data_IF_020308910991
#
_entry.id   IF_020308910991
#
_cell.length_a   1.000
_cell.length_b   1.000
_cell.length_c   1.000
_cell.angle_alpha   90.00
_cell.angle_beta   90.00
_cell.angle_gamma   90.00
#
_symmetry.space_group_name_H-M   'P 1'
#
loop_
_entity.id
_entity.type
_entity.pdbx_description
1 polymer ?
#
# COMPACT_ATOMS: atom_id res chain seq x y z
N UNK A 1 20.47 12.25 -2.61
CA UNK A 1 20.06 10.73 -3.06
C UNK A 1 17.96 10.78 -4.02
N UNK A 2 17.90 9.56 -4.55
CA UNK A 2 16.85 9.63 -5.10
C UNK A 2 15.89 8.51 -4.08
N UNK A 3 14.94 9.14 -3.71
CA UNK A 3 13.78 8.46 -3.49
C UNK A 3 13.80 6.57 -3.30
N UNK A 4 13.70 6.28 -2.59
CA UNK A 4 13.39 4.22 -2.76
C UNK A 4 12.27 4.32 -3.66
N UNK A 5 12.18 3.21 -4.42
CA UNK A 5 10.49 2.83 -5.02
C UNK A 5 9.34 2.53 -3.87
N UNK A 6 8.44 3.66 -3.70
CA UNK A 6 7.53 2.94 -2.73
C UNK A 6 6.70 1.54 -2.97
N UNK A 7 6.40 1.36 -3.78
CA UNK A 7 5.73 0.99 -4.68
C UNK A 7 5.96 0.25 -6.07
N UNK A 8 6.24 -1.05 -6.78
CA UNK A 8 6.54 -1.55 -7.84
C UNK A 8 5.72 -2.63 -8.20
N UNK A 9 4.69 -2.55 -9.82
CA UNK A 9 4.20 -3.21 -10.26
C UNK A 9 4.48 -3.50 -12.31
N UNK A 10 4.23 -4.91 -12.29
CA UNK A 10 4.44 -5.37 -13.90
C UNK A 10 3.67 -5.80 -14.63
N UNK A 11 3.33 -5.35 -15.90
CA UNK A 11 2.48 -5.92 -16.79
C UNK A 11 3.00 -6.67 -18.13
N UNK A 12 3.31 -7.83 -17.96
CA UNK A 12 3.77 -8.69 -18.71
C UNK A 12 2.32 -8.92 -19.85
N UNK A 13 3.43 -8.60 -21.31
CA UNK A 13 2.60 -9.79 -22.01
C UNK A 13 2.45 -11.09 -22.28
N UNK A 14 0.99 -11.94 -22.82
CA UNK A 14 1.35 -13.25 -22.84
C UNK A 14 1.49 -13.10 -24.15
N UNK A 15 1.33 -12.94 -25.27
CA UNK A 15 1.60 -12.92 -26.44
C UNK A 15 3.15 -12.57 -26.99
N UNK A 16 3.48 -11.23 -26.41
CA UNK A 16 4.89 -10.48 -26.74
C UNK A 16 6.03 -11.16 -25.44
N UNK A 17 7.15 -11.13 -25.41
CA UNK A 17 7.81 -11.15 -24.84
C UNK A 17 8.12 -9.52 -23.97
N UNK A 18 7.37 -8.63 -24.25
CA UNK A 18 7.37 -7.39 -23.87
C UNK A 18 6.69 -7.48 -22.33
N UNK A 19 7.21 -6.65 -21.32
CA UNK A 19 6.74 -6.02 -19.95
C UNK A 19 7.10 -4.85 -20.10
N UNK A 20 6.38 -4.04 -19.28
CA UNK A 20 6.42 -2.45 -18.77
C UNK A 20 6.32 -3.08 -17.06
N UNK A 21 7.09 -2.28 -16.35
CA UNK A 21 7.50 -2.25 -15.09
C UNK A 21 7.04 -0.64 -14.35
N UNK A 22 5.91 -0.30 -13.66
CA UNK A 22 6.03 0.71 -13.04
C UNK A 22 6.39 0.58 -11.16
N UNK A 23 6.65 2.04 -11.57
CA UNK A 23 7.36 2.49 -9.86
C UNK A 23 7.08 3.40 -9.08
N UNK A 24 6.89 3.82 -8.32
CA UNK A 24 6.46 5.26 -7.40
C UNK A 24 7.40 5.46 -6.42
N UNK A 25 7.89 6.72 -7.05
CA UNK A 25 9.01 6.99 -6.12
C UNK A 25 8.74 8.56 -5.32
N UNK A 26 8.42 8.74 -4.26
CA UNK A 26 7.57 9.99 -3.91
C UNK A 26 6.46 10.30 -4.74
N UNK A 27 6.32 11.47 -5.20
CA UNK A 27 5.32 11.65 -5.79
C UNK A 27 4.98 11.47 -7.66
N UNK A 28 5.78 11.00 -7.76
CA UNK A 28 6.14 10.20 -9.26
C UNK A 28 6.16 9.11 -9.58
N UNK A 29 5.44 8.41 -10.85
CA UNK A 29 5.54 7.46 -11.17
C UNK A 29 6.32 6.74 -12.42
N UNK A 30 7.52 6.49 -12.49
CA UNK A 30 7.88 5.69 -13.15
C UNK A 30 7.28 5.14 -14.08
N UNK A 31 7.92 4.65 -15.36
CA UNK A 31 7.71 3.39 -15.87
C UNK A 31 8.26 3.08 -17.06
N UNK A 32 8.87 1.78 -17.07
CA UNK A 32 9.79 1.38 -18.52
C UNK A 32 9.44 0.13 -18.92
N UNK A 33 9.86 0.08 -20.67
CA UNK A 33 9.34 -0.90 -21.05
C UNK A 33 10.63 -2.05 -21.56
N UNK A 34 10.47 -3.18 -21.48
CA UNK A 34 11.49 -3.78 -22.23
C UNK A 34 12.06 -3.75 -23.50
N UNK A 35 11.80 -2.40 -24.13
CA UNK A 35 12.36 -2.07 -25.05
C UNK A 35 12.88 -0.90 -25.11
N UNK A 36 13.21 -0.48 -23.75
CA UNK A 36 14.05 0.60 -23.09
C UNK A 36 13.26 2.13 -22.97
N UNK A 37 12.35 2.27 -23.64
CA UNK A 37 11.47 3.15 -23.87
C UNK A 37 10.62 4.03 -22.34
N UNK A 38 11.15 4.72 -21.61
CA UNK A 38 10.90 5.10 -20.04
C UNK A 38 10.10 6.45 -20.34
N UNK A 39 9.15 6.27 -19.32
CA UNK A 39 8.26 7.58 -19.58
C UNK A 39 7.88 7.94 -17.77
N UNK A 40 7.90 9.16 -17.47
CA UNK A 40 7.65 9.63 -15.76
C UNK A 40 5.78 10.50 -15.96
N UNK A 41 5.21 10.42 -14.92
CA UNK A 41 4.83 11.08 -14.50
C UNK A 41 4.30 11.83 -13.11
N UNK A 42 4.04 13.15 -13.63
CA UNK A 42 4.00 14.22 -14.26
C UNK A 42 5.07 14.52 -15.46
N UNK A 43 4.74 14.62 -16.30
CA UNK A 43 5.79 14.72 -17.76
C UNK A 43 6.87 15.68 -16.74
N UNK A 44 8.01 16.26 -17.42
CA UNK A 44 9.01 17.01 -16.60
C UNK A 44 8.43 18.21 -17.99
N UNK A 45 8.11 19.50 -16.90
CA UNK A 45 7.69 20.75 -17.38
C UNK A 45 9.25 21.18 -18.11
N UNK A 46 9.35 21.38 -19.33
CA UNK A 46 10.79 22.00 -20.25
C UNK A 46 9.77 23.15 -20.71
N UNK A 47 9.12 23.79 -19.17
CA UNK A 47 9.15 25.64 -19.52
C UNK A 47 9.70 26.27 -18.10
N UNK A 48 11.24 26.21 -17.83
CA UNK A 48 11.28 28.00 -17.31
C UNK A 48 12.68 28.21 -18.56
N UNK A 49 11.71 28.69 -19.49
CA UNK A 49 12.47 29.49 -20.19
C UNK A 49 12.21 30.91 -20.00
N UNK A 50 13.84 31.39 -19.23
CA UNK A 50 13.75 32.67 -18.24
C UNK A 50 12.88 33.84 -19.22
N UNK A 51 12.03 34.11 -18.69
CA UNK A 51 11.23 35.42 -19.23
C UNK A 51 12.69 36.74 -18.62
N UNK A 52 13.45 36.72 -19.34
CA UNK A 52 14.43 38.29 -19.11
C UNK A 52 13.51 39.14 -18.94
N UNK A 53 12.93 39.58 -17.64
CA UNK A 53 12.87 40.87 -17.43
C UNK A 53 13.62 42.28 -17.77
N UNK A 54 12.77 42.96 -19.15
CA UNK A 54 13.35 43.71 -19.40
C UNK A 54 13.47 44.97 -17.71
N UNK A 55 14.70 45.61 -17.50
CA UNK A 55 14.42 46.63 -16.78
C UNK A 55 13.90 47.61 -17.29
N UNK A 56 12.51 48.28 -16.76
CA UNK A 56 12.27 49.45 -16.92
C UNK A 56 11.91 50.34 -15.78
N UNK A 57 12.16 51.02 -15.22
CA UNK A 57 12.40 51.64 -13.63
C UNK A 57 10.71 51.90 -13.38
N UNK A 58 9.90 51.51 -12.32
CA UNK A 58 8.92 52.04 -12.04
C UNK A 58 8.86 52.00 -10.19
N UNK A 59 7.99 52.78 -9.55
CA UNK A 59 8.82 53.12 -8.04
C UNK A 59 7.83 52.01 -7.25
N UNK A 60 8.31 52.55 -5.68
CA UNK A 60 7.94 51.44 -4.71
C UNK A 60 6.62 51.26 -4.23
N UNK A 61 5.68 50.31 -4.52
CA UNK A 61 4.78 50.17 -3.84
C UNK A 61 4.84 48.62 -3.55
N UNK A 62 4.42 48.68 -2.51
CA UNK A 62 4.34 47.29 -1.74
C UNK A 62 3.29 46.44 -1.72
N UNK A 63 3.95 45.80 -3.21
CA UNK A 63 3.00 44.53 -3.16
C UNK A 63 3.44 43.05 -1.93
N UNK A 64 2.57 43.22 -1.52
CA UNK A 64 2.76 41.26 -0.82
C UNK A 64 3.00 40.24 -1.47
N UNK A 65 4.01 39.70 -1.73
CA UNK A 65 4.06 38.80 -2.26
C UNK A 65 3.51 37.59 -1.61
N UNK A 66 2.15 37.04 -1.74
CA UNK A 66 1.33 36.04 -1.18
C UNK A 66 1.76 35.15 -1.96
N UNK A 67 2.37 34.46 -1.20
CA UNK A 67 3.18 32.74 -1.55
C UNK A 67 1.73 32.13 -2.05
N UNK A 68 2.27 31.78 -3.26
CA UNK A 68 1.52 30.90 -3.84
C UNK A 68 1.48 29.41 -2.88
N UNK A 69 0.32 28.85 -2.37
CA UNK A 69 0.29 27.48 -2.09
C UNK A 69 0.92 26.80 -2.13
N UNK A 70 2.28 25.74 -1.44
CA UNK A 70 3.25 25.23 -1.64
C UNK A 70 2.40 23.79 -2.31
N UNK A 71 2.51 23.48 -3.53
CA UNK A 71 1.95 22.56 -4.33
C UNK A 71 2.85 21.49 -3.05
N UNK A 72 1.62 20.69 -2.48
CA UNK A 72 2.26 19.54 -1.49
C UNK A 72 1.76 18.17 -2.32
N UNK A 73 3.26 17.83 -2.97
CA UNK A 73 3.23 16.22 -3.68
C UNK A 73 2.97 14.94 -2.47
N UNK A 74 2.26 14.83 -2.94
CA UNK A 74 1.19 13.75 -2.27
C UNK A 74 2.19 12.30 -2.28
N UNK A 75 2.57 11.48 -1.88
CA UNK A 75 3.49 10.12 -2.40
C UNK A 75 2.31 8.96 -2.35
N UNK A 76 2.59 8.39 -3.12
CA UNK A 76 2.14 7.07 -3.56
C UNK A 76 2.43 6.26 -2.23
N UNK A 77 1.51 5.16 -1.99
CA UNK A 77 1.21 4.41 -1.41
C UNK A 77 1.13 2.57 -1.28
N UNK A 78 0.21 2.52 -2.84
CA UNK A 78 -0.03 1.45 -3.31
C UNK A 78 -0.16 1.76 -4.99
N UNK A 79 0.24 0.80 -5.92
CA UNK A 79 -0.07 0.93 -6.93
C UNK A 79 -0.92 -0.57 -7.43
N UNK A 80 -1.72 -0.74 -8.14
CA UNK A 80 -2.45 -1.95 -9.08
C UNK A 80 -2.23 -1.71 -10.33
N UNK A 81 -2.60 -2.97 -10.87
CA UNK A 81 -2.59 -2.42 -12.74
C UNK A 81 -4.42 -3.50 -12.96
N UNK A 82 -4.88 -2.91 -13.16
CA UNK A 82 -6.26 -3.36 -14.36
C UNK A 82 -5.46 -4.99 -14.70
N UNK A 83 -6.81 -5.49 -14.63
CA UNK A 83 -6.89 -7.36 -15.05
C UNK A 83 -6.55 -7.03 -16.40
N UNK A 84 -6.55 -6.41 -17.46
CA UNK A 84 -6.78 -6.24 -18.72
C UNK A 84 -5.14 -5.65 -18.78
N UNK A 85 -4.68 -4.55 -17.46
CA UNK A 85 -3.07 -3.76 -18.04
C UNK A 85 -3.38 -2.54 -18.58
N UNK A 86 -4.21 -2.01 -19.02
CA UNK A 86 -4.87 -1.07 -19.49
C UNK A 86 -5.15 0.42 -18.57
N UNK A 87 -5.18 -0.03 -17.15
CA UNK A 87 -5.16 1.18 -16.16
C UNK A 87 -4.34 0.91 -15.02
N UNK A 88 -3.71 1.84 -14.39
CA UNK A 88 -2.85 1.92 -13.24
C UNK A 88 -3.60 2.73 -12.00
N UNK A 89 -4.30 2.07 -11.00
CA UNK A 89 -4.47 2.98 -9.67
C UNK A 89 -3.69 2.96 -8.59
N UNK A 90 -3.83 3.91 -8.14
CA UNK A 90 -2.51 4.15 -7.02
C UNK A 90 -3.62 5.38 -6.05
N UNK A 91 -2.93 4.73 -4.30
CA UNK A 91 -3.26 5.65 -3.04
C UNK A 91 -2.14 6.58 -3.06
N UNK A 92 -2.93 8.06 -3.22
CA UNK A 92 -1.64 9.16 -2.37
C UNK A 92 -2.08 9.06 -1.42
N UNK A 93 -1.26 9.03 0.01
CA UNK A 93 -1.41 8.96 1.11
C UNK A 93 -1.95 10.45 2.10
N UNK A 94 -1.25 11.15 1.46
CA UNK A 94 -1.40 12.26 2.25
C UNK A 94 -2.57 13.50 1.70
N UNK A 95 -3.21 13.52 0.29
CA UNK A 95 -3.89 13.59 0.30
C UNK A 95 -5.64 12.94 0.41
N UNK A 96 -5.27 11.80 0.24
CA UNK A 96 -6.42 10.81 0.57
C UNK A 96 -7.12 10.48 -0.10
N UNK A 97 -6.27 10.29 -1.62
CA UNK A 97 -6.80 10.55 -3.15
C UNK A 97 -7.04 8.90 -3.65
N UNK A 98 -7.63 8.21 -4.57
CA UNK A 98 -7.47 7.49 -5.29
C UNK A 98 -6.98 7.88 -6.80
N UNK A 99 -6.07 7.84 -7.32
CA UNK A 99 -5.68 8.22 -8.52
C UNK A 99 -5.65 7.18 -9.70
N UNK A 100 -6.58 7.39 -10.94
CA UNK A 100 -6.92 6.17 -11.84
C UNK A 100 -5.73 6.95 -13.05
N UNK A 101 -4.92 5.87 -14.08
CA UNK A 101 -4.24 6.37 -14.59
C UNK A 101 -4.84 5.11 -15.78
N UNK A 102 -4.93 5.75 -17.66
CA UNK A 102 -4.77 5.42 -18.74
C UNK A 102 -3.37 4.90 -18.97
N UNK A 103 -3.04 3.71 -19.38
CA UNK A 103 -1.55 3.32 -19.96
C UNK A 103 -1.75 3.33 -21.66
N UNK A 104 -1.52 4.42 -22.20
CA UNK A 104 -1.15 4.20 -23.68
C UNK A 104 -0.55 3.14 -24.10
N UNK A 105 -0.29 3.11 -25.68
CA UNK A 105 0.41 2.29 -26.21
C UNK A 105 2.02 2.66 -26.25
N UNK A 106 2.60 3.64 -26.01
CA UNK A 106 3.74 3.79 -25.76
C UNK A 106 4.24 3.91 -23.88
N UNK A 107 3.39 3.46 -23.22
CA UNK A 107 3.75 3.53 -21.72
C UNK A 107 3.31 4.76 -20.91
N UNK A 108 2.68 5.57 -21.50
CA UNK A 108 2.98 7.04 -21.10
C UNK A 108 1.49 6.72 -19.96
N UNK A 109 1.55 7.77 -18.95
CA UNK A 109 0.34 7.59 -18.27
C UNK A 109 -0.54 8.77 -18.39
N UNK A 110 -1.56 8.87 -18.50
CA UNK A 110 -2.40 9.87 -18.27
C UNK A 110 -3.55 9.95 -17.08
N UNK A 111 -3.82 10.67 -16.12
CA UNK A 111 -4.43 10.96 -15.11
C UNK A 111 -5.71 10.95 -15.92
N UNK A 112 -6.75 9.90 -15.33
CA UNK A 112 -8.47 10.35 -15.82
C UNK A 112 -8.80 10.86 -14.74
N UNK A 113 -8.81 10.41 -13.52
CA UNK A 113 -9.23 10.94 -12.51
C UNK A 113 -8.53 11.26 -11.13
N UNK A 114 -9.07 11.73 -10.16
CA UNK A 114 -8.39 11.80 -8.83
C UNK A 114 -9.37 12.32 -8.01
N UNK A 115 -9.82 11.41 -6.50
CA UNK A 115 -10.92 10.98 -6.05
C UNK A 115 -10.52 10.60 -4.75
N UNK A 116 -10.98 12.12 -3.83
CA UNK A 116 -10.41 12.05 -2.43
C UNK A 116 -11.16 11.51 -1.17
N UNK A 117 -11.13 10.72 -0.57
CA UNK A 117 -11.92 10.13 -0.06
C UNK A 117 -11.77 10.99 1.64
N UNK A 118 -12.98 10.53 2.02
CA UNK A 118 -13.07 11.16 3.81
C UNK A 118 -12.29 10.65 4.59
N UNK A 119 -12.10 9.59 4.40
CA UNK A 119 -10.80 9.03 4.96
C UNK A 119 -9.69 8.51 4.40
N UNK A 120 -8.18 8.04 4.83
CA UNK A 120 -6.93 7.51 4.07
C UNK A 120 -7.38 6.23 3.93
N UNK A 121 -7.56 5.90 2.31
CA UNK A 121 -7.41 4.94 1.81
C UNK A 121 -6.20 3.80 2.47
N UNK A 122 -6.14 2.62 2.95
CA UNK A 122 -5.42 1.31 3.13
C UNK A 122 -4.61 0.83 2.16
N UNK A 123 -6.09 0.09 1.70
CA UNK A 123 -5.56 -0.97 0.55
C UNK A 123 -6.90 -0.84 -0.74
N UNK A 124 -6.67 -1.06 -1.92
CA UNK A 124 -7.49 -0.90 -2.92
C UNK A 124 -7.14 -2.61 -3.72
N UNK A 125 -7.96 -3.06 -4.40
CA UNK A 125 -8.09 -3.81 -5.11
C UNK A 125 -9.62 -3.41 -6.76
N UNK A 126 -9.60 -4.48 -6.93
CA UNK A 126 -10.28 -4.68 -8.68
C UNK A 126 -11.57 -5.41 -8.96
N UNK A 127 -12.56 -5.46 -9.40
CA UNK A 127 -13.55 -6.30 -9.30
C UNK A 127 -12.76 -7.10 -10.33
N UNK A 128 -13.39 -8.22 -11.23
CA UNK A 128 -12.93 -9.10 -12.41
C UNK A 128 -13.17 -8.73 -13.92
N UNK A 129 -14.19 -7.80 -13.74
CA UNK A 129 -14.73 -7.17 -15.00
C UNK A 129 -13.88 -5.94 -15.12
N UNK A 130 -12.98 -5.35 -14.50
CA UNK A 130 -12.18 -4.11 -14.52
C UNK A 130 -13.40 -2.84 -14.18
N UNK A 131 -14.85 -2.81 -13.63
CA UNK A 131 -15.46 -1.81 -13.62
C UNK A 131 -15.41 -1.19 -12.60
N UNK A 132 -15.11 -1.40 -11.53
CA UNK A 132 -15.23 -1.20 -10.08
C UNK A 132 -13.84 -0.89 -8.93
N UNK A 133 -13.35 -0.28 -8.35
CA UNK A 133 -12.12 -0.09 -7.58
C UNK A 133 -13.17 0.01 -6.09
N UNK A 134 -12.66 -1.19 -5.55
CA UNK A 134 -12.52 -1.61 -4.14
C UNK A 134 -11.67 -0.86 -3.70
N UNK A 135 -12.50 -0.24 -2.42
CA UNK A 135 -11.27 1.13 -1.66
C UNK A 135 -11.46 0.68 -0.17
N UNK A 136 -10.93 -0.07 0.69
CA UNK A 136 -10.65 0.03 2.02
C UNK A 136 -10.07 1.42 2.95
N UNK A 137 -10.49 1.91 3.34
CA UNK A 137 -10.19 3.04 4.68
C UNK A 137 -9.50 2.56 5.89
N UNK A 138 -8.82 3.30 6.31
CA UNK A 138 -8.17 3.56 7.57
C UNK A 138 -9.43 3.13 8.49
N UNK A 139 -10.21 3.83 8.41
CA UNK A 139 -11.34 3.83 9.74
C UNK A 139 -12.24 2.43 9.77
N UNK A 140 -12.15 1.60 8.45
CA UNK A 140 -12.87 0.18 8.59
C UNK A 140 -13.99 -0.22 7.44
N UNK A 141 -14.09 1.27 6.74
CA UNK A 141 -14.97 1.17 5.92
C UNK A 141 -14.30 0.79 4.51
N UNK A 142 -15.51 -0.16 3.43
CA UNK A 142 -15.41 -0.84 2.13
C UNK A 142 -16.28 0.39 1.16
N UNK A 143 -15.15 0.94 0.70
CA UNK A 143 -16.60 1.56 -0.46
C UNK A 143 -15.91 0.91 -1.76
N UNK A 144 -17.58 0.44 -3.15
CA UNK A 144 -16.90 0.91 -4.13
C UNK A 144 -17.10 2.15 -4.74
N UNK A 145 -16.34 2.17 -6.00
CA UNK A 145 -16.56 3.37 -6.82
C UNK A 145 -16.05 2.63 -8.12
N UNK A 146 -16.76 3.58 -9.68
CA UNK A 146 -16.40 3.43 -10.79
C UNK A 146 -15.22 3.27 -10.92
N UNK A 147 -14.12 2.45 -12.15
CA UNK A 147 -13.06 2.64 -12.53
C UNK A 147 -13.20 4.02 -13.45
N UNK A 148 -13.55 4.01 -13.79
CA UNK A 148 -13.97 5.37 -14.66
C UNK A 148 -15.14 5.81 -14.55
N UNK A 149 -15.28 7.23 -14.00
CA UNK A 149 -16.14 7.91 -13.68
C UNK A 149 -16.69 8.72 -15.53
N UNK A 150 -18.26 8.80 -15.63
CA UNK A 150 -18.74 8.56 -16.30
C UNK A 150 -18.73 10.50 -15.91
N UNK A 151 -19.30 11.82 -16.88
CA UNK A 151 -20.01 12.72 -16.44
C UNK A 151 -20.57 12.90 -15.75
N UNK A 152 -22.23 12.08 -15.71
CA UNK A 152 -23.30 12.28 -14.73
C UNK A 152 -22.66 11.99 -13.28
N UNK A 153 -21.48 10.92 -13.43
CA UNK A 153 -21.08 11.28 -11.90
C UNK A 153 -20.78 11.59 -10.97
N UNK A 154 -20.47 12.80 -11.61
CA UNK A 154 -19.89 13.86 -11.02
C UNK A 154 -21.09 15.30 -10.39
N UNK A 155 -22.26 14.93 -10.92
CA UNK A 155 -23.36 15.10 -10.85
C UNK A 155 -24.25 15.02 -9.63
N UNK A 156 -24.01 13.60 -8.99
CA UNK A 156 -24.42 13.27 -7.93
C UNK A 156 -23.79 14.13 -6.32
N UNK A 157 -23.25 15.32 -6.92
CA UNK A 157 -22.72 16.39 -5.83
C UNK A 157 -23.96 17.34 -5.30
N UNK A 158 -24.91 17.07 -5.90
CA UNK A 158 -26.08 17.94 -5.43
C UNK A 158 -26.45 17.03 -4.19
N UNK A 159 -27.16 16.81 -3.12
CA UNK A 159 -27.47 16.42 -2.24
C UNK A 159 -28.65 15.76 -2.51
N UNK A 160 -28.68 14.61 -2.26
CA UNK A 160 -29.94 13.86 -2.85
C UNK A 160 -31.20 14.36 -1.27
N UNK A 161 -32.19 14.87 -1.60
CA UNK A 161 -33.00 15.15 -0.28
C UNK A 161 -33.39 13.86 0.45
N UNK A 162 -32.44 13.71 1.97
CA UNK A 162 -33.02 13.08 2.43
C UNK A 162 -33.89 13.69 3.18
N UNK A 163 -35.03 12.96 3.61
CA UNK A 163 -36.46 13.66 3.96
C UNK A 163 -36.31 14.62 5.17
N UNK A 164 -36.07 15.76 5.44
CA UNK A 164 -35.65 16.23 6.40
C UNK A 164 -36.07 15.97 8.05
N UNK A 165 -34.95 15.37 8.31
CA UNK A 165 -34.47 14.89 9.72
C UNK A 165 -34.45 16.55 10.60
N UNK A 166 -35.14 17.28 10.92
CA UNK A 166 -35.25 18.42 11.53
C UNK A 166 -33.86 18.34 12.58
N UNK A 167 -33.14 19.24 12.11
CA UNK A 167 -31.87 19.61 12.64
C UNK A 167 -32.37 20.06 13.86
N UNK A 168 -31.54 19.07 14.82
CA UNK A 168 -31.68 19.61 16.36
C UNK A 168 -30.95 20.57 16.68
N UNK A 169 -31.63 22.54 16.92
CA UNK A 169 -30.46 23.63 17.36
C UNK A 169 -29.41 22.76 17.97
N UNK A 170 -28.39 23.22 17.21
CA UNK A 170 -26.67 23.17 18.15
C UNK A 170 -26.78 23.98 19.38
N UNK A 171 -27.46 23.53 20.15
CA UNK A 171 -27.01 24.04 21.62
C UNK A 171 -25.40 23.69 21.79
N UNK A 172 -24.47 24.40 22.14
CA UNK A 172 -23.33 24.36 22.29
C UNK A 172 -23.25 23.89 23.68
N UNK A 173 -22.42 22.72 23.49
CA UNK A 173 -22.15 21.31 23.83
C UNK A 173 -21.04 21.92 25.47
N UNK A 174 -22.44 22.50 26.80
CA UNK A 174 -21.26 22.65 28.01
C UNK A 174 -21.27 21.16 28.58
N UNK A 175 -19.77 20.71 29.07
CA UNK A 175 -19.52 19.64 30.21
C UNK A 175 -19.87 19.91 31.41
N UNK A 176 -20.66 18.55 31.57
CA UNK A 176 -21.82 19.00 32.62
C UNK A 176 -21.80 18.90 33.74
N UNK A 177 -19.88 18.40 34.49
CA UNK A 177 -19.02 18.59 35.21
C UNK A 177 -18.24 19.85 35.27
N UNK A 178 -18.32 20.62 36.37
CA UNK A 178 -17.29 21.89 36.67
C UNK A 178 -16.13 21.29 37.88
N UNK A 179 -14.89 21.52 37.57
CA UNK A 179 -13.45 21.35 37.78
C UNK A 179 -13.97 21.25 39.81
N UNK A 180 -15.32 21.72 40.71
CA UNK A 180 -15.65 22.04 41.95
C UNK A 180 -16.61 20.66 42.00
N UNK A 181 -16.89 19.80 41.07
CA UNK A 181 -17.48 18.49 41.58
C UNK A 181 -16.94 17.55 41.28
N UNK A 182 -15.52 17.17 40.35
CA UNK A 182 -14.64 15.97 40.11
C UNK A 182 -13.90 16.14 40.92
N UNK A 183 -13.82 14.87 41.85
CA UNK A 183 -12.89 14.54 42.95
C UNK A 183 -12.32 13.22 42.98
N UNK A 184 -12.56 12.78 41.45
CA UNK A 184 -11.66 11.73 41.36
C UNK A 184 -10.41 11.99 39.89
N UNK A 185 -9.26 11.33 40.15
CA UNK A 185 -8.40 11.54 39.27
C UNK A 185 -8.42 11.09 37.79
N UNK A 186 -9.26 10.12 37.74
CA UNK A 186 -9.73 9.78 36.66
C UNK A 186 -10.51 10.29 35.62
N UNK A 187 -12.04 11.04 36.44
CA UNK A 187 -12.42 11.97 35.95
C UNK A 187 -12.01 13.60 36.01
N UNK A 188 -11.43 13.85 36.36
CA UNK A 188 -10.18 15.22 36.57
C UNK A 188 -9.71 14.69 35.08
N UNK A 189 -8.94 13.92 34.39
CA UNK A 189 -8.55 13.70 33.23
C UNK A 189 -9.73 13.67 32.22
N UNK A 190 -10.24 13.24 32.48
CA UNK A 190 -11.64 12.94 31.33
C UNK A 190 -12.47 14.68 30.96
N UNK A 191 -12.31 15.10 31.94
CA UNK A 191 -12.58 16.75 31.80
C UNK A 191 -11.58 17.60 31.24
N UNK A 192 -10.56 17.67 31.53
CA UNK A 192 -8.77 18.17 30.85
C UNK A 192 -8.97 17.70 29.55
N UNK A 193 -9.53 16.58 28.80
CA UNK A 193 -9.65 16.33 27.78
C UNK A 193 -10.71 17.12 26.60
N UNK A 194 -11.79 16.85 27.03
CA UNK A 194 -12.76 17.64 27.05
C UNK A 194 -12.52 19.28 26.55
N UNK A 195 -12.29 19.62 27.68
CA UNK A 195 -11.78 21.21 27.84
C UNK A 195 -10.37 21.25 26.87
N UNK A 196 -9.76 20.56 26.45
CA UNK A 196 -8.83 20.30 25.23
C UNK A 196 -9.65 19.81 23.84
N UNK A 197 -10.79 19.04 23.82
CA UNK A 197 -11.09 18.81 22.56
C UNK A 197 -12.23 20.57 22.17
N UNK A 198 -12.73 21.04 23.13
CA UNK A 198 -13.41 22.47 22.94
C UNK A 198 -12.26 23.83 22.46
N UNK A 199 -11.12 23.68 23.55
CA UNK A 199 -10.49 24.57 22.92
C UNK A 199 -9.17 24.30 21.19
N UNK A 200 -10.12 22.69 20.88
CA UNK A 200 -9.84 22.60 19.17
C UNK A 200 -10.41 22.84 17.85
N UNK A 201 -11.72 23.82 18.59
CA UNK A 201 -12.82 24.61 17.64
C UNK A 201 -14.15 23.33 17.25
N UNK A 202 -14.86 23.25 16.87
CA UNK A 202 -15.26 22.49 15.94
C UNK A 202 -14.68 21.74 14.90
N UNK A 203 -15.19 20.55 14.62
CA UNK A 203 -14.07 19.26 13.80
C UNK A 203 -14.60 20.03 12.41
N UNK A 204 -13.32 20.32 11.87
CA UNK A 204 -13.74 20.60 10.34
C UNK A 204 -14.56 20.10 10.02
N UNK A 205 -15.72 20.45 9.42
CA UNK A 205 -16.55 19.99 8.65
C UNK A 205 -15.98 18.59 7.72
N UNK A 206 -16.69 17.70 7.70
CA UNK A 206 -16.21 16.47 7.13
C UNK A 206 -16.39 16.56 5.40
N UNK A 207 -15.51 17.46 4.74
CA UNK A 207 -16.03 17.68 3.25
C UNK A 207 -16.62 16.55 2.56
N UNK A 208 -17.92 16.39 2.27
CA UNK A 208 -18.00 15.05 1.33
C UNK A 208 -17.76 15.10 0.59
N UNK A 209 -17.50 13.44 -0.06
CA UNK A 209 -16.94 13.04 -0.98
C UNK A 209 -18.29 13.38 -2.25
N UNK A 210 -17.88 14.00 -3.20
CA UNK A 210 -18.64 14.52 -4.79
C UNK A 210 -18.10 13.41 -5.77
N UNK A 211 -18.28 12.70 -5.72
CA UNK A 211 -18.16 11.36 -6.94
C UNK A 211 -18.84 10.58 -6.28
N UNK A 212 -19.79 9.83 -7.31
CA UNK A 212 -19.60 8.21 -7.35
C UNK A 212 -19.41 7.77 -6.27
N UNK A 213 -19.78 7.38 -5.24
CA UNK A 213 -19.63 5.61 -4.27
C UNK A 213 -20.94 5.14 -3.85
N UNK A 214 -20.27 4.19 -3.14
CA UNK A 214 -21.15 3.00 -2.56
C UNK A 214 -20.33 2.61 -1.19
N UNK A 215 -20.68 2.67 0.01
CA UNK A 215 -20.51 2.06 0.90
C UNK A 215 -21.04 0.73 1.54
N UNK A 216 -20.14 -0.33 1.05
CA UNK A 216 -20.46 -1.62 0.62
C UNK A 216 -20.64 -2.43 2.21
N UNK A 217 -19.61 -2.28 3.18
CA UNK A 217 -19.66 -3.14 4.44
C UNK A 217 -18.50 -1.90 5.57
N UNK A 218 -18.31 -2.89 6.49
CA UNK A 218 -17.69 -1.66 7.37
C UNK A 218 -17.20 -2.87 8.71
N UNK A 219 -15.89 -2.62 9.11
CA UNK A 219 -15.31 -2.99 10.21
C UNK A 219 -15.19 -1.75 11.01
N UNK A 220 -14.83 -2.40 12.42
CA UNK A 220 -14.88 -1.11 13.55
C UNK A 220 -13.26 -0.88 13.87
N UNK A 221 -12.28 -2.07 13.49
CA UNK A 221 -11.26 -1.96 13.61
C UNK A 221 -10.67 -1.20 11.86
N UNK A 222 -9.28 -1.00 12.17
CA UNK A 222 -8.64 -0.20 11.16
C UNK A 222 -8.40 -1.42 9.87
N UNK A 223 -8.84 -1.65 8.81
CA UNK A 223 -8.55 -1.92 7.80
C UNK A 223 -7.40 -1.80 7.39
N UNK A 224 -6.50 -3.12 6.92
CA UNK A 224 -5.40 -3.38 6.34
C UNK A 224 -5.03 -3.92 5.20
N UNK A 225 -6.30 -4.39 4.67
CA UNK A 225 -6.10 -5.16 3.20
C UNK A 225 -7.16 -5.04 2.74
N UNK A 226 -7.61 -5.46 1.39
CA UNK A 226 -8.84 -6.09 0.87
C UNK A 226 -8.37 -6.82 -0.51
N UNK A 227 -9.20 -7.86 -0.91
CA UNK A 227 -9.29 -8.43 -1.65
C UNK A 227 -10.42 -9.62 -2.02
N UNK A 228 -10.20 -9.19 -3.84
CA UNK A 228 -11.35 -9.78 -4.41
C UNK A 228 -11.23 -11.05 -5.07
N UNK A 229 -12.23 -11.81 -5.22
CA UNK A 229 -12.04 -13.02 -5.65
C UNK A 229 -13.84 -13.75 -6.52
N UNK A 230 -13.44 -14.58 -7.45
CA UNK A 230 -14.52 -15.13 -7.91
C UNK A 230 -14.25 -16.54 -8.01
N UNK A 231 -15.81 -17.17 -7.01
CA UNK A 231 -15.69 -18.40 -6.80
C UNK A 231 -16.89 -19.47 -7.08
N UNK A 232 -17.43 -20.48 -7.77
CA UNK A 232 -18.60 -20.56 -8.13
C UNK A 232 -19.70 -19.81 -8.57
N UNK A 233 -19.14 -18.87 -9.77
CA UNK A 233 -19.67 -17.95 -9.91
C UNK A 233 -20.42 -16.42 -9.31
N UNK A 234 -20.47 -16.64 -7.90
CA UNK A 234 -20.50 -15.67 -7.08
C UNK A 234 -19.02 -14.82 -7.00
N UNK A 235 -19.41 -13.71 -6.65
CA UNK A 235 -18.08 -12.26 -6.30
C UNK A 235 -17.96 -12.83 -4.92
N UNK A 236 -16.71 -12.64 -4.03
CA UNK A 236 -16.31 -12.32 -2.65
C UNK A 236 -15.31 -10.95 -2.08
N UNK A 237 -15.58 -10.31 -1.44
CA UNK A 237 -14.81 -9.39 -1.03
C UNK A 237 -13.90 -9.92 0.44
N UNK A 238 -13.05 -10.07 0.59
CA UNK A 238 -12.13 -10.52 1.91
C UNK A 238 -11.26 -9.48 2.55
N UNK A 239 -11.75 -9.23 3.44
CA UNK A 239 -11.02 -8.11 4.44
C UNK A 239 -10.39 -8.20 5.26
N UNK A 240 -9.02 -8.14 5.79
CA UNK A 240 -8.22 -8.36 6.78
C UNK A 240 -8.27 -6.75 7.73
N UNK A 241 -7.69 -6.77 9.07
CA UNK A 241 -7.55 -5.82 9.94
C UNK A 241 -6.37 -6.47 11.09
N UNK A 242 -6.44 -5.38 11.68
CA UNK A 242 -5.81 -4.40 12.52
C UNK A 242 -6.12 -5.88 14.14
N UNK A 243 -6.41 -6.20 14.16
CA UNK A 243 -7.28 -6.83 15.16
C UNK A 243 -7.27 -7.98 14.91
N UNK A 244 -6.96 -8.93 13.74
CA UNK A 244 -6.95 -9.78 14.12
C UNK A 244 -7.55 -10.62 13.04
N UNK A 245 -8.87 -10.13 12.60
CA UNK A 245 -10.03 -10.32 11.77
C UNK A 245 -9.69 -10.73 10.11
N UNK A 246 -9.73 -11.88 9.49
CA UNK A 246 -10.15 -12.04 8.07
C UNK A 246 -11.59 -12.51 7.99
N UNK A 247 -12.04 -11.27 7.37
CA UNK A 247 -13.84 -11.44 6.98
C UNK A 247 -13.88 -11.93 5.87
N UNK A 248 -14.63 -12.47 5.42
CA UNK A 248 -15.48 -13.22 3.99
C UNK A 248 -16.81 -12.61 3.93
N UNK A 249 -16.81 -11.63 2.48
CA UNK A 249 -18.46 -11.30 2.42
C UNK A 249 -18.74 -11.44 0.93
N UNK A 250 -20.03 -11.43 0.79
CA UNK A 250 -20.09 -11.36 -0.46
C UNK A 250 -19.48 -10.03 -1.35
N UNK A 251 -19.04 -10.39 -2.80
CA UNK A 251 -19.54 -9.13 -3.33
C UNK A 251 -20.55 -8.45 -3.82
N UNK A 252 -20.72 -7.19 -3.92
CA UNK A 252 -21.58 -6.98 -4.78
C UNK A 252 -22.87 -7.30 -5.72
N UNK A 253 -23.79 -7.08 -5.40
CA UNK A 253 -24.32 -6.19 -4.83
C UNK A 253 -24.74 -6.46 -3.17
N UNK A 254 -24.13 -7.61 -2.85
CA UNK A 254 -24.52 -7.96 -1.45
C UNK A 254 -23.55 -8.29 -0.79
N UNK A 255 -22.56 -7.32 -0.40
CA UNK A 255 -21.77 -7.12 -0.05
C UNK A 255 -22.16 -7.12 2.10
N UNK A 256 -23.48 -6.80 2.16
CA UNK A 256 -24.06 -6.63 3.55
C UNK A 256 -23.85 -8.22 4.24
N UNK A 257 -23.88 -9.35 3.21
CA UNK A 257 -23.92 -10.48 3.30
C UNK A 257 -22.23 -11.01 3.78
N UNK A 258 -21.90 -11.98 4.74
CA UNK A 258 -21.06 -11.98 5.37
C UNK A 258 -21.44 -13.48 5.65
N UNK A 259 -20.27 -14.17 4.99
CA UNK A 259 -20.38 -15.91 4.71
C UNK A 259 -19.71 -16.62 5.66
N UNK A 260 -18.73 -16.01 6.36
CA UNK A 260 -17.80 -16.17 7.65
C UNK A 260 -16.24 -15.75 7.66
N UNK A 261 -15.50 -15.86 8.91
CA UNK A 261 -14.09 -15.56 9.30
C UNK A 261 -13.16 -16.64 9.23
N UNK A 262 -11.99 -16.38 8.54
CA UNK A 262 -10.48 -16.84 9.38
C UNK A 262 -10.27 -16.41 10.36
N UNK A 263 -10.68 -17.80 11.41
CA UNK A 263 -9.95 -17.73 12.93
C UNK A 263 -8.37 -17.98 12.70
N UNK A 264 -7.68 -17.67 13.87
CA UNK A 264 -6.36 -18.21 13.92
C UNK A 264 -5.05 -17.12 14.20
N UNK A 265 -5.24 -16.06 13.32
CA UNK A 265 -4.12 -15.32 14.15
C UNK A 265 -4.22 -14.23 15.67
N UNK A 266 -3.22 -13.94 16.10
CA UNK A 266 -3.07 -13.77 17.28
C UNK A 266 -2.61 -12.05 17.27
N UNK A 267 -2.00 -11.93 16.13
CA UNK A 267 -1.67 -10.18 15.71
C UNK A 267 -1.97 -9.53 14.76
N UNK A 268 -1.81 -8.44 14.37
CA UNK A 268 -2.68 -7.47 12.78
C UNK A 268 -2.37 -8.54 11.62
N UNK A 269 -3.35 -8.45 10.61
CA UNK A 269 -2.65 -8.90 9.44
C UNK A 269 -2.75 -7.78 8.52
N UNK A 270 -1.81 -8.13 8.04
CA UNK A 270 -1.29 -6.60 6.77
C UNK A 270 -1.83 -7.16 5.48
N UNK A 271 -1.50 -8.25 5.10
CA UNK A 271 -1.55 -8.75 3.92
C UNK A 271 -2.07 -10.09 3.64
N UNK A 272 -3.27 -10.00 2.61
CA UNK A 272 -3.79 -11.28 1.55
C UNK A 272 -3.40 -11.16 0.34
N UNK A 273 -3.28 -12.61 0.32
CA UNK A 273 -2.99 -13.01 -1.33
C UNK A 273 -3.84 -14.48 -2.07
N UNK A 274 -4.06 -14.18 -3.06
CA UNK A 274 -5.11 -15.15 -3.70
C UNK A 274 -3.78 -15.68 -4.81
N UNK A 275 -3.43 -17.17 -4.69
CA UNK A 275 -3.10 -17.77 -5.46
C UNK A 275 -3.28 -17.67 -6.90
N UNK A 276 -3.18 -18.82 -7.96
CA UNK A 276 -3.62 -18.95 -8.82
C UNK A 276 -4.86 -19.85 -8.81
N UNK A 277 -4.65 -20.77 -7.85
CA UNK A 277 -5.72 -21.57 -7.80
C UNK A 277 -7.23 -21.24 -6.67
N UNK A 278 -6.71 -20.28 -6.49
CA UNK A 278 -7.35 -19.27 -5.21
C UNK A 278 -7.28 -19.65 -3.84
N UNK A 279 -6.15 -20.38 -3.47
CA UNK A 279 -6.05 -20.38 -2.21
C UNK A 279 -6.20 -18.48 -1.55
N UNK A 280 -6.10 -18.65 -0.18
CA UNK A 280 -5.96 -17.69 0.61
C UNK A 280 -5.26 -17.65 1.00
N UNK A 281 -3.64 -16.94 1.04
CA UNK A 281 -2.35 -16.72 1.77
C UNK A 281 -2.50 -15.39 2.79
N UNK A 282 -2.40 -15.54 4.07
CA UNK A 282 -2.09 -13.95 4.96
C UNK A 282 -1.14 -14.04 5.85
N UNK A 283 -0.46 -12.46 5.90
CA UNK A 283 0.42 -12.62 7.02
C UNK A 283 0.57 -11.50 7.87
N UNK A 284 0.98 -11.29 8.60
CA UNK A 284 1.00 -10.23 9.61
C UNK A 284 1.78 -10.14 10.11
N UNK A 285 1.52 -9.54 12.01
CA UNK A 285 2.35 -9.67 12.94
C UNK A 285 3.08 -10.80 13.69
N UNK A 286 2.34 -11.96 13.25
CA UNK A 286 2.77 -13.63 13.73
C UNK A 286 3.75 -13.98 13.12
N UNK A 287 4.04 -15.22 14.03
CA UNK A 287 5.12 -15.71 13.58
C UNK A 287 5.14 -16.97 12.24
N UNK A 288 3.86 -16.58 11.66
CA UNK A 288 3.43 -17.80 10.59
C UNK A 288 2.80 -16.84 9.83
N UNK A 289 2.78 -17.34 8.44
CA UNK A 289 2.22 -17.34 7.14
C UNK A 289 0.65 -18.52 7.63
N UNK A 290 -0.68 -17.80 7.43
CA UNK A 290 -1.60 -19.10 6.92
C UNK A 290 -2.25 -19.17 5.64
N UNK A 291 -2.28 -20.14 5.38
CA UNK A 291 -2.81 -20.51 4.03
C UNK A 291 -4.25 -21.40 4.66
N UNK A 292 -5.58 -20.71 4.09
CA UNK A 292 -6.72 -21.16 4.17
C UNK A 292 -7.58 -21.73 2.82
N UNK A 293 -8.18 -22.54 3.46
CA UNK A 293 -9.74 -22.82 2.74
C UNK A 293 -10.51 -21.71 3.18
N UNK A 294 -10.44 -20.96 2.37
CA UNK A 294 -11.44 -19.41 2.87
C UNK A 294 -12.77 -19.86 2.49
N UNK A 295 -13.70 -20.58 1.64
CA UNK A 295 -14.59 -20.80 1.21
C UNK A 295 -15.15 -22.00 2.47
N UNK A 296 -14.48 -22.49 3.25
CA UNK A 296 -14.89 -22.99 4.27
C UNK A 296 -14.57 -22.10 5.49
N UNK A 297 -13.84 -21.34 5.55
CA UNK A 297 -13.21 -20.48 6.76
C UNK A 297 -11.96 -21.84 7.47
N UNK A 298 -11.56 -22.48 6.86
CA UNK A 298 -10.32 -23.68 7.53
C UNK A 298 -9.17 -23.21 7.37
N UNK A 299 -8.16 -23.22 8.61
CA UNK A 299 -6.99 -23.61 8.76
C UNK A 299 -6.42 -24.36 7.49
N UNK A 300 -5.57 -24.83 6.64
CA UNK A 300 -4.48 -25.33 6.10
C UNK A 300 -3.64 -25.77 6.20
N UNK A 301 -2.89 -24.82 6.57
CA UNK A 301 -1.43 -24.84 6.66
C UNK A 301 -0.98 -23.65 7.25
N UNK A 302 0.27 -23.99 8.05
CA UNK A 302 1.10 -22.90 8.56
C UNK A 302 2.32 -22.51 7.96
N UNK A 303 3.09 -21.40 7.70
CA UNK A 303 4.53 -21.49 6.83
C UNK A 303 5.39 -20.51 8.23
N UNK A 304 6.42 -21.50 8.74
CA UNK A 304 7.35 -20.50 9.87
C UNK A 304 8.19 -19.72 9.57
N UNK A 305 7.66 -18.47 8.80
CA UNK A 305 8.62 -17.22 8.22
C UNK A 305 8.85 -16.48 9.24
N UNK A 306 8.97 -16.78 10.65
CA UNK A 306 9.78 -15.82 11.60
C UNK A 306 11.30 -15.99 11.67
N UNK A 307 11.27 -18.03 12.08
CA UNK A 307 12.57 -18.13 12.21
C UNK A 307 13.79 -18.36 10.43
N UNK A 308 12.76 -18.43 9.48
CA UNK A 308 13.41 -18.05 8.74
C UNK A 308 14.30 -17.22 8.31
N UNK A 309 13.41 -15.74 8.56
CA UNK A 309 13.70 -14.20 8.83
C UNK A 309 14.76 -14.19 9.81
N UNK A 310 15.11 -14.76 10.71
CA UNK A 310 16.12 -14.33 11.80
C UNK A 310 16.77 -15.39 11.59
N UNK A 311 16.74 -16.74 11.24
CA UNK A 311 18.29 -17.27 10.78
C UNK A 311 18.86 -17.01 9.41
N UNK A 312 18.10 -15.87 8.46
CA UNK A 312 18.86 -15.44 7.61
C UNK A 312 19.63 -13.64 7.88
N UNK A 313 19.05 -12.97 8.98
CA UNK A 313 19.91 -12.22 9.80
C UNK A 313 21.01 -12.41 10.49
N UNK A 314 20.30 -13.36 11.50
CA UNK A 314 21.89 -14.12 12.42
C UNK A 314 23.16 -14.51 11.13
N UNK A 315 22.65 -15.23 10.12
CA UNK A 315 23.47 -15.26 8.97
C UNK A 315 24.49 -14.40 8.59
N UNK A 316 23.92 -13.30 8.72
CA UNK A 316 24.24 -12.19 7.88
C UNK A 316 24.88 -11.11 9.14
N UNK A 317 25.44 -12.02 10.09
CA UNK A 317 25.62 -11.28 10.99
C UNK A 317 24.81 -9.59 11.44
N UNK A 318 23.30 -9.23 10.96
CA UNK A 318 22.59 -8.56 11.10
C UNK A 318 21.80 -8.30 12.74
N UNK A 319 21.95 -9.07 12.89
CA UNK A 319 20.92 -9.18 14.66
C UNK A 319 22.45 -9.44 15.70
N UNK A 320 22.34 -8.46 16.54
CA UNK A 320 23.23 -8.47 18.21
C UNK A 320 22.90 -9.86 18.03
N UNK A 321 24.21 -10.15 18.47
CA UNK A 321 24.30 -11.84 19.53
C UNK A 321 23.37 -11.76 20.57
N UNK A 322 23.14 -10.56 21.28
CA UNK A 322 22.47 -10.79 22.24
C UNK A 322 20.74 -10.86 21.93
N UNK A 323 20.19 -10.59 20.99
CA UNK A 323 19.14 -10.91 20.61
C UNK A 323 18.85 -12.36 20.95
N UNK A 324 17.78 -13.02 21.56
CA UNK A 324 17.12 -14.24 21.68
C UNK A 324 15.81 -14.58 20.86
N UNK A 325 16.54 -15.95 20.02
CA UNK A 325 14.96 -15.88 19.06
C UNK A 325 13.91 -15.83 18.89
N UNK A 326 13.68 -16.08 20.37
CA UNK A 326 11.57 -16.20 20.86
C UNK A 326 11.56 -14.37 21.12
N UNK A 327 12.65 -14.11 21.07
CA UNK A 327 11.95 -12.20 21.37
C UNK A 327 11.64 -11.21 20.37
N UNK A 328 12.38 -12.29 18.69
CA UNK A 328 12.39 -11.49 17.29
C UNK A 328 11.00 -11.25 17.23
N UNK A 329 10.49 -10.60 16.89
CA UNK A 329 9.33 -10.34 15.70
C UNK A 329 9.36 -9.57 14.15
N UNK A 330 8.54 -10.12 13.69
CA UNK A 330 8.52 -9.92 12.56
C UNK A 330 7.45 -8.80 11.82
N UNK A 331 7.27 -8.48 11.24
CA UNK A 331 5.92 -7.65 10.27
C UNK A 331 5.70 -7.63 9.00
N UNK A 332 5.12 -8.68 8.32
CA UNK A 332 4.50 -9.25 6.86
C UNK A 332 4.43 -8.14 6.34
N UNK A 333 5.20 -7.58 5.47
CA UNK A 333 5.00 -6.71 4.15
C UNK A 333 4.25 -6.63 3.00
N UNK A 334 4.89 -7.38 2.78
CA UNK A 334 4.07 -8.13 0.90
C UNK A 334 4.27 -9.31 0.93
N UNK A 335 2.94 -9.99 0.53
CA UNK A 335 3.02 -11.71 -0.31
C UNK A 335 2.30 -11.21 -1.56
N UNK A 336 3.59 -11.71 -2.55
CA UNK A 336 3.25 -12.51 -4.12
C UNK A 336 3.70 -13.68 -4.45
N UNK A 337 1.86 -14.04 -5.31
CA UNK A 337 1.65 -15.05 -6.04
C UNK A 337 2.54 -15.54 -7.16
N UNK A 338 3.32 -15.94 -6.89
CA UNK A 338 4.39 -16.45 -8.37
C UNK A 338 3.49 -17.41 -9.52
N UNK A 339 2.86 -16.66 -10.54
CA UNK A 339 2.36 -17.39 -11.54
C UNK A 339 3.42 -18.66 -11.90
N UNK A 340 2.55 -19.83 -11.90
CA UNK A 340 3.20 -21.26 -12.17
C UNK A 340 2.14 -22.06 -13.29
N UNK A 341 3.09 -22.56 -14.26
CA UNK A 341 2.24 -23.95 -15.66
C UNK A 341 2.31 -24.80 -15.01
N UNK A 342 3.11 -25.32 -13.76
CA UNK A 342 2.75 -26.93 -13.32
C UNK A 342 1.97 -27.31 -11.96
N UNK A 343 1.33 -26.54 -12.07
CA UNK A 343 -0.08 -26.23 -10.64
C UNK A 343 0.68 -26.05 -9.58
N UNK A 344 2.08 -26.07 -9.42
CA UNK A 344 3.00 -25.81 -8.17
C UNK A 344 2.50 -24.02 -7.81
N UNK A 345 1.70 -24.12 -6.44
CA UNK A 345 1.70 -22.74 -5.71
C UNK A 345 2.73 -22.63 -5.15
N UNK A 346 3.42 -21.26 -5.60
CA UNK A 346 4.27 -20.68 -4.58
C UNK A 346 4.27 -19.18 -4.35
N UNK A 347 4.22 -18.66 -3.47
CA UNK A 347 4.23 -17.24 -2.75
C UNK A 347 5.85 -16.86 -2.31
N UNK A 348 6.22 -15.69 -2.71
CA UNK A 348 7.36 -15.04 -2.12
C UNK A 348 6.98 -13.40 -1.42
N UNK A 349 7.89 -13.58 0.01
CA UNK A 349 7.24 -12.68 0.97
C UNK A 349 8.29 -11.91 1.64
N UNK A 350 7.88 -10.69 1.86
CA UNK A 350 9.01 -9.27 2.66
C UNK A 350 8.18 -9.46 3.60
N UNK A 351 9.57 -9.15 4.46
CA UNK A 351 9.33 -8.58 5.98
C UNK A 351 9.86 -7.29 6.27
N UNK A 352 9.29 -6.76 6.48
CA UNK A 352 9.71 -5.08 6.87
C UNK A 352 10.69 -4.89 7.78
N UNK A 353 11.51 -3.97 7.30
CA UNK A 353 13.26 -4.06 7.81
C UNK A 353 14.22 -5.42 7.54
N UNK A 354 13.53 -6.54 6.60
CA UNK A 354 14.43 -7.54 6.32
C UNK A 354 14.78 -7.55 5.19
N UNK A 355 16.70 -7.44 5.20
CA UNK A 355 16.83 -7.57 3.38
C UNK A 355 17.22 -8.74 2.63
N UNK A 356 15.36 -9.93 2.87
CA UNK A 356 15.86 -10.79 2.10
C UNK A 356 14.07 -10.82 1.48
N UNK A 357 13.74 -11.60 0.54
CA UNK A 357 12.07 -12.19 0.06
C UNK A 357 12.49 -13.53 0.59
N UNK A 358 11.12 -14.18 1.11
CA UNK A 358 11.52 -15.99 1.72
C UNK A 358 10.03 -16.35 0.74
N UNK A 359 10.40 -17.46 -0.08
CA UNK A 359 10.16 -18.10 -1.00
C UNK A 359 9.23 -19.19 -0.37
N UNK A 360 7.88 -19.82 -0.56
CA UNK A 360 7.33 -21.35 0.13
C UNK A 360 6.39 -21.98 -0.87
N UNK A 361 6.64 -23.22 -1.15
CA UNK A 361 5.55 -24.25 -1.87
C UNK A 361 4.89 -24.20 -1.06
N UNK A 362 2.96 -23.83 -1.45
CA UNK A 362 1.92 -24.82 -0.70
C UNK A 362 1.80 -25.89 -0.68
N UNK A 363 1.13 -26.14 0.44
CA UNK A 363 1.06 -28.06 0.25
C UNK A 363 2.25 -29.20 -0.19
N UNK A 364 3.35 -29.07 0.16
CA UNK A 364 4.41 -28.84 0.56
C UNK A 364 5.31 -28.49 1.62
N UNK A 365 5.79 -29.57 2.33
CA UNK A 365 6.31 -29.72 3.89
C UNK A 365 7.70 -29.59 3.57
N UNK A 366 7.95 -27.91 3.59
CA UNK A 366 9.47 -27.47 3.08
C UNK A 366 9.62 -26.35 3.96
N UNK A 367 10.71 -25.80 4.81
CA UNK A 367 10.56 -24.95 5.43
C UNK A 367 10.97 -23.45 4.85
N UNK A 368 10.71 -23.44 3.19
CA UNK A 368 10.61 -22.41 2.97
C UNK A 368 12.27 -22.29 2.06
N UNK A 369 12.75 -20.91 1.53
CA UNK A 369 13.97 -20.83 1.02
C UNK A 369 13.92 -18.98 1.15
N UNK A 370 15.43 -18.82 1.17
CA UNK A 370 15.61 -17.31 1.27
C UNK A 370 16.50 -16.87 0.00
N UNK A 371 15.76 -15.33 -1.04
CA UNK A 371 16.20 -14.44 -1.55
C UNK A 371 17.44 -13.08 -0.74
N UNK A 372 18.53 -12.96 -0.41
CA UNK A 372 19.10 -12.19 0.12
C UNK A 372 19.24 -10.45 -0.68
N UNK A 373 18.85 -9.82 -0.40
CA UNK A 373 19.12 -8.28 -0.91
C UNK A 373 20.07 -7.28 -0.21
N UNK A 374 20.66 -6.57 -0.84
CA UNK A 374 21.60 -5.15 -0.32
C UNK A 374 21.25 -4.35 0.30
N UNK A 375 19.36 -4.47 0.47
CA UNK A 375 18.77 -3.23 1.33
C UNK A 375 17.94 -4.10 1.73
N UNK A 376 16.69 -3.86 2.78
CA UNK A 376 15.71 -3.94 2.85
C UNK A 376 14.55 -4.05 1.91
N UNK A 377 13.77 -5.08 1.57
CA UNK A 377 12.80 -5.71 0.74
C UNK A 377 11.10 -4.35 1.50
N UNK A 378 10.55 -3.40 -0.33
CA UNK A 378 10.30 -2.26 -0.29
C UNK A 378 9.13 -3.31 -0.76
N UNK A 379 8.85 -3.38 -1.72
CA UNK A 379 7.71 -4.19 -2.72
C UNK A 379 8.62 -5.08 -3.76
N UNK A 380 7.65 -5.71 -4.34
CA UNK A 380 8.13 -6.67 -5.81
C UNK A 380 6.96 -6.85 -6.95
N UNK A 381 8.15 -6.47 -8.04
CA UNK A 381 6.84 -6.62 -9.35
C UNK A 381 7.52 -8.01 -9.83
N UNK A 382 6.63 -8.94 -10.62
CA UNK A 382 6.57 -9.75 -11.48
C UNK A 382 6.84 -9.83 -12.38
N UNK A 383 7.38 -10.26 -13.33
CA UNK A 383 7.44 -10.10 -14.62
C UNK A 383 8.22 -11.56 -15.43
N UNK A 384 6.83 -12.06 -16.57
CA UNK A 384 6.93 -13.82 -16.73
C UNK A 384 6.65 -13.31 -18.35
N UNK A 385 7.71 -13.95 -18.68
CA UNK A 385 8.03 -14.18 -20.97
C UNK A 385 7.17 -15.38 -21.24
N UNK A 386 6.60 -15.59 -21.97
CA UNK A 386 5.63 -16.30 -22.44
C UNK A 386 6.63 -17.67 -22.44
N UNK A 387 7.49 -17.80 -22.75
CA UNK A 387 8.37 -18.88 -22.49
C UNK A 387 8.66 -19.51 -20.97
N UNK A 388 7.98 -19.27 -20.06
CA UNK A 388 7.81 -19.28 -19.08
C UNK A 388 9.03 -19.10 -18.27
N UNK A 389 9.98 -18.07 -18.28
CA UNK A 389 10.99 -17.71 -17.74
C UNK A 389 10.57 -16.74 -16.91
N UNK A 390 10.54 -16.47 -15.27
CA UNK A 390 9.70 -15.69 -14.42
C UNK A 390 11.39 -14.63 -14.09
N UNK A 391 10.72 -13.34 -13.87
CA UNK A 391 12.07 -12.30 -14.08
C UNK A 391 11.13 -11.67 -12.60
N UNK A 392 12.16 -11.43 -11.57
CA UNK A 392 11.67 -10.37 -10.62
C UNK A 392 12.26 -8.78 -10.59
N UNK A 393 11.89 -7.58 -10.54
CA UNK A 393 12.57 -6.22 -9.82
C UNK A 393 12.14 -6.39 -8.49
N UNK A 394 12.94 -6.32 -7.41
CA UNK A 394 12.65 -5.97 -5.94
C UNK A 394 13.25 -4.56 -5.70
N UNK A 395 12.10 -3.49 -5.24
CA UNK A 395 12.94 -2.58 -4.67
C UNK A 395 13.05 -2.93 -3.14
N UNK A 396 14.21 -1.91 -3.03
CA UNK A 396 14.78 -2.29 -1.71
C UNK A 396 15.25 -0.64 -1.03
N UNK A 397 15.48 -0.67 0.24
CA UNK A 397 15.62 0.42 0.94
C UNK A 397 17.06 0.81 0.12
N UNK A 398 17.41 1.90 -0.09
CA UNK A 398 18.79 2.33 -0.12
C UNK A 398 19.10 3.65 0.59
N UNK A 399 18.30 4.06 1.77
CA UNK A 399 18.51 4.84 2.85
C UNK A 399 18.97 4.40 4.29
N UNK A 400 17.94 3.10 4.59
CA UNK A 400 18.75 2.71 5.48
C UNK A 400 20.05 1.69 5.63
N UNK A 401 20.64 1.16 6.88
CA UNK A 401 21.23 0.04 6.29
C UNK A 401 20.52 -1.12 6.58
N UNK A 402 21.16 -2.37 5.56
CA UNK A 402 20.45 -3.59 5.62
C UNK A 402 19.83 -4.29 7.00
N UNK A 403 18.87 -4.69 7.50
CA UNK A 403 18.35 -4.89 9.13
C UNK A 403 17.77 -3.88 9.66
N UNK A 404 18.15 -2.63 9.63
CA UNK A 404 17.65 -1.51 10.09
C UNK A 404 17.03 -0.79 9.59
N UNK A 405 15.67 -0.35 10.05
CA UNK A 405 14.97 0.68 10.04
C UNK A 405 15.25 1.92 10.15
N UNK A 406 15.99 2.36 11.07
CA UNK A 406 16.56 3.48 11.72
C UNK A 406 18.20 4.06 11.29
N UNK A 407 18.92 3.22 11.63
CA UNK A 407 19.78 3.43 11.16
C UNK A 407 20.44 3.97 9.36
N UNK A 408 20.78 4.86 9.18
CA UNK A 408 21.10 5.23 7.78
C UNK A 408 22.69 4.44 7.48
N UNK A 409 22.79 4.36 5.98
CA UNK A 409 23.56 3.95 5.86
C UNK A 409 24.41 4.98 4.99
N UNK A 410 26.06 4.66 4.94
CA UNK A 410 26.95 5.35 4.20
C UNK A 410 27.57 4.92 3.09
N UNK A 411 27.55 3.53 2.72
CA UNK A 411 27.63 2.93 1.21
C UNK A 411 26.55 3.28 -0.02
N UNK A 412 26.93 3.41 -1.09
CA UNK A 412 25.98 3.53 -2.23
C UNK A 412 25.52 2.27 -2.07
N UNK A 413 24.37 1.91 -1.74
CA UNK A 413 23.15 1.01 -2.36
C UNK A 413 22.31 1.03 -3.85
N UNK A 414 22.20 0.07 -4.35
CA UNK A 414 20.97 -0.14 -5.58
C UNK A 414 19.46 0.38 -5.14
N UNK A 415 18.80 1.25 -6.05
CA UNK A 415 17.17 1.09 -5.45
C UNK A 415 16.58 -0.26 -5.51
N UNK A 416 16.96 -1.25 -6.93
CA UNK A 416 16.14 -2.48 -7.24
C UNK A 416 17.33 -3.15 -7.40
N UNK A 417 16.80 -4.37 -6.85
CA UNK A 417 17.43 -5.55 -7.50
C UNK A 417 16.67 -5.96 -8.13
N UNK A 418 17.41 -7.47 -9.22
CA UNK A 418 16.90 -7.87 -10.38
C UNK A 418 17.40 -9.28 -10.20
N UNK A 419 16.27 -10.34 -10.42
CA UNK A 419 16.42 -11.80 -10.17
C UNK A 419 15.73 -12.66 -11.36
N UNK A 420 16.48 -13.70 -12.33
CA UNK A 420 15.83 -14.70 -13.10
C UNK A 420 15.82 -15.61 -12.32
N UNK A 421 14.72 -16.46 -12.83
CA UNK A 421 14.56 -18.21 -11.90
C UNK A 421 15.11 -18.95 -13.08
N UNK A 422 16.19 -19.81 -12.63
CA UNK A 422 16.61 -20.86 -13.09
C UNK A 422 15.98 -22.12 -13.59
N UNK A 423 16.28 -22.96 -14.03
CA UNK A 423 16.35 -24.44 -14.48
C UNK A 423 15.62 -25.17 -12.82
N UNK A 424 16.53 -25.28 -12.20
CA UNK A 424 16.94 -25.58 -11.14
C UNK A 424 15.71 -24.92 -10.39
N UNK A 425 15.68 -23.94 -9.87
CA UNK A 425 13.94 -23.58 -9.59
C UNK A 425 14.82 -22.57 -8.51
N UNK A 426 15.97 -22.24 -8.72
CA UNK A 426 16.69 -20.81 -8.05
C UNK A 426 16.72 -19.58 -8.86
N UNK A 427 16.63 -18.76 -7.69
CA UNK A 427 17.10 -17.45 -7.80
C UNK A 427 18.22 -16.73 -8.05
N UNK A 428 18.71 -15.86 -9.07
CA UNK A 428 20.14 -15.46 -9.32
C UNK A 428 19.61 -14.04 -10.13
N UNK A 429 20.54 -13.22 -9.66
CA UNK A 429 20.78 -11.98 -9.86
C UNK A 429 21.02 -11.78 -11.28
N UNK A 430 19.79 -10.85 -11.53
CA UNK A 430 19.56 -10.71 -13.08
C UNK A 430 20.65 -9.59 -14.18
N UNK A 431 21.61 -9.70 -14.60
CA UNK A 431 22.86 -8.78 -15.21
C UNK A 431 22.00 -7.87 -16.28
N UNK A 432 21.60 -8.93 -17.09
CA UNK A 432 20.89 -8.37 -17.91
C UNK A 432 19.69 -7.64 -17.94
N UNK A 433 18.51 -7.78 -17.11
CA UNK A 433 17.54 -7.24 -16.36
C UNK A 433 17.93 -5.86 -15.84
N UNK A 434 18.63 -5.48 -15.22
CA UNK A 434 19.44 -4.61 -14.10
C UNK A 434 19.95 -4.14 -15.42
N UNK A 435 20.59 -4.54 -16.47
CA UNK A 435 21.24 -3.30 -17.70
C UNK A 435 19.93 -2.78 -18.08
N UNK A 436 19.53 -3.51 -18.76
CA UNK A 436 17.74 -2.80 -19.74
C UNK A 436 17.30 -1.77 -18.54
N UNK A 437 16.64 -1.84 -17.47
CA UNK A 437 16.45 -0.85 -16.29
C UNK A 437 17.53 -0.08 -15.12
N UNK A 438 18.44 0.10 -16.01
CA UNK A 438 19.47 1.41 -15.83
C UNK A 438 18.83 2.40 -15.47
N UNK A 439 17.79 3.11 -16.29
CA UNK A 439 17.47 4.70 -16.84
C UNK A 439 16.22 4.48 -15.75
N UNK A 440 15.61 3.85 -15.24
CA UNK A 440 14.28 3.19 -14.04
C UNK A 440 15.23 3.70 -13.18
N UNK A 441 16.52 3.10 -12.73
CA UNK A 441 16.95 3.54 -11.76
C UNK A 441 17.56 4.74 -11.17
N UNK A 442 17.40 5.61 -12.09
CA UNK A 442 18.05 6.59 -11.95
C UNK A 442 16.99 7.99 -11.63
N UNK A 443 15.77 7.49 -12.47
CA UNK A 443 15.27 8.33 -12.33
C UNK A 443 13.64 8.40 -10.87
N UNK A 444 13.74 9.78 -9.94
CA UNK A 444 13.06 9.62 -9.08
C UNK A 444 12.68 10.92 -8.35
N UNK A 445 12.13 10.76 -7.20
CA UNK A 445 12.44 12.11 -6.52
C UNK A 445 13.50 12.62 -5.94
N UNK A 446 13.88 13.68 -5.36
CA UNK A 446 15.16 13.45 -4.73
C UNK A 446 14.72 14.20 -3.24
N UNK A 447 15.50 13.34 -2.48
CA UNK A 447 15.22 12.96 -1.12
C UNK A 447 15.94 14.77 -0.33
N UNK A 448 14.54 15.17 0.11
CA UNK A 448 14.69 16.42 0.81
C UNK A 448 14.93 16.23 2.10
N UNK A 449 16.31 16.10 2.60
CA UNK A 449 16.68 16.05 4.08
C UNK A 449 15.10 15.80 5.64
N UNK A 450 14.43 14.97 5.53
CA UNK A 450 13.45 14.66 6.59
C UNK A 450 13.75 12.91 6.81
N UNK A 451 15.00 12.46 6.94
CA UNK A 451 14.91 11.07 7.30
C UNK A 451 13.59 10.19 7.79
N UNK A 452 12.63 11.01 8.98
CA UNK A 452 11.79 10.71 9.34
C UNK A 452 10.94 10.73 8.96
N UNK A 453 10.63 11.53 7.67
CA UNK A 453 9.14 11.71 6.67
C UNK A 453 9.33 10.10 5.96
N UNK A 454 10.60 10.09 5.16
CA UNK A 454 11.15 9.07 4.67
C UNK A 454 11.06 7.93 5.04
N UNK A 455 11.48 7.70 6.71
CA UNK A 455 10.98 6.42 7.05
C UNK A 455 9.84 5.75 7.29
N UNK A 456 9.00 6.79 7.94
CA UNK A 456 7.55 6.89 8.33
C UNK A 456 6.55 6.13 6.83
N UNK A 457 7.28 6.86 5.38
CA UNK A 457 6.58 6.90 4.43
C UNK A 457 7.27 5.06 4.09
N UNK A 458 8.27 4.58 4.17
CA UNK A 458 8.72 3.49 4.07
C UNK A 458 8.14 2.20 4.88
N UNK A 459 8.26 2.08 6.44
CA UNK A 459 8.25 1.39 7.06
C UNK A 459 6.84 1.59 8.16
N UNK A 460 5.53 1.30 7.91
CA UNK A 460 4.41 1.09 8.78
C UNK A 460 3.61 0.54 8.86
N UNK A 461 4.22 -0.86 8.44
CA UNK A 461 3.15 -1.66 8.87
C UNK A 461 3.64 -2.65 10.65
N UNK A 462 4.68 -2.54 11.12
CA UNK A 462 4.89 -1.99 12.21
C UNK A 462 4.48 -1.59 13.38
N UNK A 463 4.16 -0.51 12.85
CA UNK A 463 3.12 0.43 13.83
C UNK A 463 1.55 -0.54 13.97
N UNK A 464 1.20 -1.21 13.10
CA UNK A 464 0.27 -1.76 13.50
C UNK A 464 -0.12 -2.71 14.59
N UNK A 465 1.14 -3.17 15.63
CA UNK A 465 1.18 -3.97 16.84
C UNK A 465 0.31 -3.64 17.66
N UNK A 466 -0.14 -3.79 18.61
CA UNK A 466 -0.74 -3.28 19.98
C UNK A 466 0.61 -3.27 20.56
N UNK A 467 0.64 -1.90 21.32
CA UNK A 467 1.61 -1.44 22.63
C UNK A 467 0.86 -2.10 23.64
N UNK A 468 2.33 -2.88 24.40
CA UNK A 468 2.28 -2.85 25.88
C UNK A 468 1.08 -1.83 26.67
N UNK A 469 -0.02 -1.89 27.19
CA UNK A 469 -0.47 -1.18 28.49
C UNK A 469 -1.27 -0.07 27.45
N UNK A 470 -1.74 -0.12 25.78
CA UNK A 470 -2.84 1.03 25.60
C UNK A 470 -3.95 -0.02 25.61
N UNK A 471 -4.24 -0.46 26.22
CA UNK A 471 -5.28 -1.45 26.51
C UNK A 471 -6.62 -0.81 28.09
N UNK A 472 -5.88 -0.11 28.48
CA UNK A 472 -6.53 0.68 29.67
C UNK A 472 -7.54 1.48 29.72
#
# INVERSE_FOLDING_TARGET
MAVPYQCIVARSSESTEDWTIFGASGSKIVAQSSRGATTTWPPQDNQIEHQQESDSEERPGKRIKLEQPKEQKSNFSSLILSNDGHYLVGITGEDKCIRVFQIDSQNQLQQLSERCMSRRPSSITLTSDNATVLCADKFGDVYALPLLPSPDDDKVGEPAETPATEQPDQKEWVPSATTLTVHSGRNRKTLEEQLKQKAKGPAKSKEPMRFKHELLLGHVSMLTDVAYTKAEGRSYIVTADRDEHIRISRGPPQAHIIEGFCFGHEAFVSRLCFTQSSQLVSGGGDDHLFVWDWQNCLLKEKLAIRDLAFAHLQGRQLVPAEIESSSYKIAVSGIWGLPSRDGTETVLVACEGVPALFGFTLGVSNPGYSIPLKGNALDVAIMHASTGTLKLAVSIDNVQKPGSMTEVREDKAPRLQYFGKQQDGGWHEDAELSNTLKSFEQVGDILLADDKAVRDMLYNVENLRKRPGAED
#
